data_IF_694929223007
#
_entry.id   IF_694929223007
#
_cell.length_a   1.000
_cell.length_b   1.000
_cell.length_c   1.000
_cell.angle_alpha   90.00
_cell.angle_beta   90.00
_cell.angle_gamma   90.00
#
_symmetry.space_group_name_H-M   'P 1'
#
loop_
_entity.id
_entity.type
_entity.pdbx_description
1 polymer ?
#
# COMPACT_ATOMS: atom_id res chain seq x y z
N UNK A 1 36.11 -6.51 -4.29
CA UNK A 1 35.74 -6.72 -2.91
C UNK A 1 35.33 -5.44 -2.03
N UNK A 2 36.39 -4.26 -2.78
CA UNK A 2 36.05 -2.67 -1.99
C UNK A 2 34.49 -2.23 -1.84
N UNK A 3 33.88 -2.38 -3.47
CA UNK A 3 32.49 -1.35 -3.82
C UNK A 3 31.27 -2.39 -2.93
N UNK A 4 31.86 -4.18 -3.15
CA UNK A 4 30.92 -4.63 -2.38
C UNK A 4 30.33 -4.06 -1.29
N UNK A 5 31.17 -4.26 -0.26
CA UNK A 5 31.08 -3.53 0.96
C UNK A 5 30.80 -2.29 1.39
N UNK A 6 31.14 -1.59 0.87
CA UNK A 6 30.26 0.39 0.32
C UNK A 6 29.01 0.15 0.11
N UNK A 7 28.43 -0.81 -0.94
CA UNK A 7 27.09 -1.20 -1.37
C UNK A 7 26.06 -1.79 -0.12
N UNK A 8 27.04 -2.62 0.79
CA UNK A 8 26.05 -3.12 1.69
C UNK A 8 25.94 -2.21 2.84
N UNK A 9 27.02 -1.13 3.17
CA UNK A 9 26.74 -0.32 4.27
C UNK A 9 25.84 1.06 3.83
N UNK A 10 25.90 1.34 2.36
CA UNK A 10 24.40 1.77 1.67
C UNK A 10 22.93 1.09 1.98
N UNK A 11 23.01 0.22 1.48
CA UNK A 11 21.77 -1.03 1.74
C UNK A 11 21.70 -0.56 2.99
N UNK A 12 21.89 -0.84 4.53
CA UNK A 12 21.57 -1.41 5.89
C UNK A 12 21.09 0.04 6.29
N UNK A 13 22.14 0.87 5.17
CA UNK A 13 21.15 2.51 6.46
C UNK A 13 20.21 2.93 5.62
N UNK A 14 20.01 2.92 4.46
CA UNK A 14 18.71 2.78 3.71
C UNK A 14 17.33 1.89 4.12
N UNK A 15 17.48 0.53 4.67
CA UNK A 15 16.56 0.10 5.14
C UNK A 15 16.33 0.33 6.18
N UNK A 16 17.33 0.55 7.04
CA UNK A 16 17.38 0.90 8.28
C UNK A 16 16.39 2.64 8.69
N UNK A 17 16.59 3.58 7.39
CA UNK A 17 15.55 4.31 8.07
C UNK A 17 14.64 4.47 7.42
N UNK A 18 14.09 3.41 5.90
CA UNK A 18 12.83 2.70 6.05
C UNK A 18 11.94 2.31 7.08
N UNK A 19 12.59 1.36 8.17
CA UNK A 19 12.08 0.80 9.19
C UNK A 19 11.49 1.39 10.53
N UNK A 20 12.69 2.49 10.65
CA UNK A 20 12.60 3.29 11.39
C UNK A 20 11.59 4.17 11.35
N UNK A 21 11.39 4.84 9.92
CA UNK A 21 10.30 5.72 9.39
C UNK A 21 8.78 5.18 9.14
N UNK A 22 8.76 3.83 9.22
CA UNK A 22 7.70 3.10 9.13
C UNK A 22 7.36 2.67 10.59
N UNK A 23 7.98 2.13 11.35
CA UNK A 23 7.38 1.48 12.78
C UNK A 23 7.89 2.54 14.07
N UNK A 24 8.31 3.54 14.07
CA UNK A 24 8.81 4.35 14.92
C UNK A 24 9.10 5.79 15.17
N UNK A 25 8.41 6.30 13.88
CA UNK A 25 8.79 7.59 13.90
C UNK A 25 7.44 8.45 12.77
N UNK A 26 6.51 6.88 12.61
CA UNK A 26 5.33 7.64 12.17
C UNK A 26 4.32 8.05 12.69
N UNK A 27 4.32 9.32 12.18
CA UNK A 27 3.33 10.62 12.41
C UNK A 27 4.86 11.58 13.60
N UNK A 28 5.81 11.62 13.44
CA UNK A 28 7.36 12.36 13.70
C UNK A 28 7.26 13.53 13.05
N UNK A 29 7.24 14.91 13.35
CA UNK A 29 7.61 15.55 12.40
C UNK A 29 9.54 15.40 11.61
N UNK A 30 9.46 15.76 10.45
CA UNK A 30 10.33 15.08 9.33
C UNK A 30 11.62 16.09 9.73
N UNK A 31 11.86 17.30 10.75
CA UNK A 31 12.98 17.70 11.10
C UNK A 31 13.80 16.55 12.16
N UNK A 32 12.89 15.94 13.55
CA UNK A 32 12.89 15.21 14.27
C UNK A 32 13.39 13.23 13.75
N UNK A 33 13.34 12.96 12.26
CA UNK A 33 13.77 11.81 11.38
C UNK A 33 14.63 12.58 11.26
N UNK A 34 15.23 13.48 10.15
CA UNK A 34 16.22 13.88 10.01
C UNK A 34 17.67 14.18 10.82
N UNK A 35 17.42 14.89 11.90
CA UNK A 35 18.25 14.23 13.10
C UNK A 35 19.47 13.41 12.98
N UNK A 36 18.52 12.13 12.97
CA UNK A 36 19.32 10.95 12.87
C UNK A 36 20.96 10.84 12.02
N UNK A 37 20.80 10.74 10.58
CA UNK A 37 21.71 11.02 9.70
C UNK A 37 22.30 12.30 9.93
N UNK A 38 21.95 13.45 10.43
CA UNK A 38 22.71 14.45 10.69
C UNK A 38 23.98 14.25 11.81
N UNK A 39 23.15 13.71 12.95
CA UNK A 39 24.20 13.11 14.11
C UNK A 39 24.98 12.17 13.40
N UNK A 40 25.02 10.76 12.87
CA UNK A 40 25.83 10.26 12.42
C UNK A 40 26.52 10.77 11.35
N UNK A 41 26.15 11.61 10.29
CA UNK A 41 27.38 12.67 9.52
C UNK A 41 28.24 12.89 10.49
N UNK A 42 27.76 13.64 11.46
CA UNK A 42 28.38 14.47 12.47
C UNK A 42 29.37 13.66 13.58
N UNK A 43 29.01 12.60 13.73
CA UNK A 43 29.93 11.68 14.61
C UNK A 43 31.00 10.92 13.15
N UNK A 44 31.04 10.96 12.20
CA UNK A 44 32.28 10.77 11.11
C UNK A 44 33.10 11.77 11.17
N UNK A 45 32.98 12.52 11.84
CA UNK A 45 34.17 13.62 11.68
C UNK A 45 35.45 13.04 13.33
N UNK A 46 35.01 12.00 14.13
CA UNK A 46 35.57 12.13 15.40
C UNK A 46 36.22 10.39 14.49
N UNK A 47 35.78 10.34 13.57
CA UNK A 47 36.65 8.93 12.64
C UNK A 47 37.68 9.92 11.76
N UNK A 48 38.72 8.63 11.05
CA UNK A 48 39.51 8.74 10.59
C UNK A 48 39.75 7.21 9.48
N UNK A 49 40.06 7.70 8.31
CA UNK A 49 40.19 6.81 7.07
C UNK A 49 38.53 5.79 6.77
N UNK A 50 38.90 4.61 6.43
CA UNK A 50 37.82 3.96 5.84
C UNK A 50 36.66 4.03 6.82
N UNK A 51 36.28 4.36 8.34
CA UNK A 51 35.20 4.56 9.35
C UNK A 51 34.59 5.35 8.89
N UNK A 52 35.29 6.56 8.60
CA UNK A 52 34.93 8.16 7.82
C UNK A 52 33.99 7.97 6.70
N UNK A 53 34.32 7.03 6.11
CA UNK A 53 33.67 7.20 4.71
C UNK A 53 32.43 6.41 4.58
N UNK A 54 32.72 5.41 5.43
CA UNK A 54 31.50 4.36 5.50
C UNK A 54 29.98 4.93 6.14
N UNK A 55 30.70 6.22 7.50
CA UNK A 55 29.25 6.53 8.34
C UNK A 55 28.85 7.68 7.63
N UNK A 56 29.34 8.11 6.75
CA UNK A 56 29.16 9.32 5.53
C UNK A 56 28.07 8.33 4.52
N UNK A 57 28.63 7.21 3.71
CA UNK A 57 27.77 6.71 3.12
C UNK A 57 26.45 6.16 3.76
N UNK A 58 26.71 6.02 5.09
CA UNK A 58 25.60 5.42 5.79
C UNK A 58 24.32 6.50 6.03
N UNK A 59 24.98 7.53 6.33
CA UNK A 59 24.44 8.53 6.45
C UNK A 59 23.69 9.14 5.78
N UNK A 60 24.29 9.15 4.26
CA UNK A 60 23.26 9.79 3.11
C UNK A 60 22.13 8.75 2.73
N UNK A 61 22.94 7.50 2.70
CA UNK A 61 21.52 6.32 2.75
C UNK A 61 20.48 6.54 3.57
N UNK A 62 20.79 6.82 4.46
CA UNK A 62 19.84 7.20 5.59
C UNK A 62 18.83 8.34 5.39
N UNK A 63 19.90 9.49 4.77
CA UNK A 63 18.73 10.58 4.37
C UNK A 63 17.69 10.12 3.49
N UNK A 64 18.43 9.83 2.24
CA UNK A 64 17.90 9.32 1.26
C UNK A 64 16.49 8.12 1.48
N UNK A 65 16.76 7.66 2.69
CA UNK A 65 15.60 6.57 2.98
C UNK A 65 14.53 7.21 3.75
N UNK A 66 14.47 8.39 4.46
CA UNK A 66 13.98 9.07 4.80
C UNK A 66 13.24 9.84 4.29
N UNK A 67 14.04 10.54 3.45
CA UNK A 67 13.38 11.42 2.30
C UNK A 67 12.29 10.69 1.71
N UNK A 68 12.89 9.56 1.03
CA UNK A 68 11.75 8.92 -0.14
C UNK A 68 10.53 8.35 0.67
N UNK A 69 10.45 8.05 2.23
CA UNK A 69 9.41 7.47 2.82
C UNK A 69 8.50 8.37 2.81
N UNK A 70 9.56 9.53 3.74
CA UNK A 70 8.58 10.81 3.53
C UNK A 70 7.50 11.54 2.58
N UNK A 71 8.75 11.44 1.48
CA UNK A 71 7.56 11.87 0.68
C UNK A 71 6.66 11.21 -0.38
N UNK A 72 6.75 10.13 0.06
CA UNK A 72 6.08 9.31 -0.75
C UNK A 72 4.29 9.15 0.12
N UNK A 73 4.94 9.27 1.56
CA UNK A 73 3.47 8.99 2.34
C UNK A 73 2.67 10.72 2.11
N UNK A 74 3.58 11.86 2.02
CA UNK A 74 3.38 13.41 2.03
C UNK A 74 2.20 13.23 0.37
N UNK A 75 2.89 12.92 -0.71
CA UNK A 75 2.43 12.75 -1.61
C UNK A 75 1.08 11.96 -2.12
N UNK A 76 1.01 10.20 -1.02
CA UNK A 76 0.14 9.67 -1.46
C UNK A 76 -0.77 9.57 -0.25
N UNK A 77 -0.41 8.98 0.71
CA UNK A 77 -0.94 8.46 2.35
C UNK A 77 -1.85 10.31 3.11
N UNK A 78 -1.26 10.74 2.65
CA UNK A 78 -1.74 12.31 3.99
C UNK A 78 -2.88 13.27 2.43
N UNK A 79 -2.92 12.93 1.56
CA UNK A 79 -3.59 13.13 0.36
C UNK A 79 -4.93 12.77 0.51
N UNK A 80 -4.45 11.62 0.78
CA UNK A 80 -6.35 10.43 0.58
C UNK A 80 -6.56 10.61 2.32
N UNK A 81 -5.88 10.66 3.38
CA UNK A 81 -6.74 10.94 4.69
C UNK A 81 -7.60 12.68 4.78
N UNK A 82 -7.57 13.23 4.27
CA UNK A 82 -8.24 14.47 3.43
C UNK A 82 -9.50 13.86 3.62
N UNK A 83 -9.87 12.92 3.10
CA UNK A 83 -11.07 12.29 2.26
C UNK A 83 -11.84 11.62 3.39
N UNK A 84 -11.18 11.11 4.74
CA UNK A 84 -11.77 10.33 5.71
C UNK A 84 -12.74 11.12 6.06
N UNK A 85 -14.14 9.77 6.27
CA UNK A 85 -15.15 10.35 6.81
C UNK A 85 -16.00 11.25 5.63
N UNK A 86 -15.47 10.92 4.53
CA UNK A 86 -16.28 11.96 3.31
C UNK A 86 -17.40 10.93 2.56
N UNK A 87 -18.11 11.23 2.09
CA UNK A 87 -18.55 9.80 0.98
C UNK A 87 -18.63 10.85 -0.47
N UNK A 88 -18.51 10.00 -1.18
CA UNK A 88 -18.04 10.26 -2.30
C UNK A 88 -18.22 9.67 -3.28
N UNK A 89 -18.99 9.45 -4.55
CA UNK A 89 -19.75 9.30 -5.82
C UNK A 89 -18.32 8.97 -6.44
N UNK A 90 -17.68 8.00 -6.97
CA UNK A 90 -16.16 7.36 -7.68
C UNK A 90 -16.52 6.62 -8.56
N UNK A 91 -15.91 6.81 -9.58
CA UNK A 91 -15.55 5.25 -10.64
C UNK A 91 -14.27 4.68 -9.78
N UNK A 92 -14.10 3.43 -9.76
CA UNK A 92 -13.13 2.72 -9.43
C UNK A 92 -13.12 1.40 -11.47
N UNK A 93 -11.63 0.73 -10.75
CA UNK A 93 -11.72 -0.42 -11.68
C UNK A 93 -11.31 -1.73 -10.67
N UNK A 94 -11.48 -2.61 -11.19
CA UNK A 94 -11.38 -3.94 -10.03
C UNK A 94 -10.18 -4.54 -10.23
N UNK A 95 -9.03 -4.42 -9.44
CA UNK A 95 -7.87 -5.61 -9.49
C UNK A 95 -7.53 -6.10 -9.24
N UNK A 96 -8.63 -6.95 -8.43
CA UNK A 96 -8.66 -8.57 -8.21
C UNK A 96 -9.90 -8.72 -7.90
N UNK A 97 -9.50 -9.98 -7.94
CA UNK A 97 -11.48 -10.82 -7.43
C UNK A 97 -11.46 -10.64 -6.48
N UNK A 98 -13.04 -10.79 -6.35
CA UNK A 98 -13.64 -10.19 -5.00
C UNK A 98 -13.27 -11.39 -3.68
N UNK A 99 -13.17 -11.15 -2.78
CA UNK A 99 -12.74 -11.56 -1.39
C UNK A 99 -14.43 -11.78 -0.72
N UNK A 100 -15.06 -12.87 -1.01
CA UNK A 100 -16.47 -13.28 0.01
C UNK A 100 -16.18 -13.64 1.36
N UNK A 101 -16.92 -12.71 2.01
CA UNK A 101 -16.84 -12.65 3.41
C UNK A 101 -18.73 -13.10 4.01
N UNK A 102 -18.69 -13.93 5.19
CA UNK A 102 -20.33 -14.49 5.63
C UNK A 102 -21.13 -13.15 5.44
N UNK A 103 -20.65 -11.65 5.65
CA UNK A 103 -21.09 -10.02 6.40
C UNK A 103 -20.84 -9.78 4.81
N UNK A 104 -19.97 -9.25 4.24
CA UNK A 104 -19.44 -8.25 3.15
C UNK A 104 -18.88 -9.00 2.26
N UNK A 105 -18.45 -8.68 0.80
CA UNK A 105 -17.71 -8.74 -0.15
C UNK A 105 -16.28 -7.52 -0.17
N UNK A 106 -15.15 -7.89 0.18
CA UNK A 106 -13.86 -7.14 -0.47
C UNK A 106 -13.76 -6.74 -1.58
N UNK A 107 -13.30 -5.58 -2.55
CA UNK A 107 -12.78 -5.13 -3.76
C UNK A 107 -12.28 -4.90 -3.79
N UNK A 108 -10.65 -5.27 -4.28
CA UNK A 108 -9.12 -4.53 -4.48
C UNK A 108 -9.73 -3.70 -5.72
N UNK A 109 -9.67 -2.05 -5.55
CA UNK A 109 -9.74 -1.29 -6.31
C UNK A 109 -8.58 -0.34 -6.81
N UNK A 110 -8.61 0.01 -8.41
CA UNK A 110 -8.19 1.44 -8.40
C UNK A 110 -8.86 2.59 -8.69
N UNK A 111 -8.62 3.35 -7.99
CA UNK A 111 -9.72 5.19 -8.36
C UNK A 111 -9.28 5.42 -9.46
N UNK A 112 -10.18 5.72 -10.13
CA UNK A 112 -10.06 6.15 -11.95
C UNK A 112 -11.01 7.84 -12.04
N UNK A 113 -11.37 8.02 -11.09
CA UNK A 113 -12.55 9.06 -10.94
C UNK A 113 -11.79 10.32 -10.54
N UNK A 114 -11.77 11.23 -11.20
CA UNK A 114 -11.48 12.60 -11.07
C UNK A 114 -11.41 13.08 -9.21
N UNK A 115 -12.73 12.93 -8.73
CA UNK A 115 -13.23 13.34 -7.51
C UNK A 115 -12.25 12.89 -6.20
N UNK A 116 -11.33 11.49 -6.54
CA UNK A 116 -10.39 11.22 -5.70
C UNK A 116 -8.82 10.65 -6.20
N UNK A 117 -8.24 10.90 -5.38
CA UNK A 117 -6.52 10.40 -5.89
C UNK A 117 -6.65 9.30 -6.70
N UNK A 118 -6.08 8.69 -7.63
CA UNK A 118 -5.92 7.71 -8.67
C UNK A 118 -4.71 6.92 -7.78
N UNK A 119 -5.26 6.03 -6.93
CA UNK A 119 -4.41 5.01 -6.23
C UNK A 119 -5.44 3.89 -5.50
N UNK A 120 -4.64 2.88 -5.36
CA UNK A 120 -5.35 1.70 -4.85
C UNK A 120 -6.14 1.96 -3.77
N UNK A 121 -7.97 1.44 -3.10
CA UNK A 121 -8.52 1.21 -2.62
C UNK A 121 -9.25 0.01 -2.36
N UNK A 122 -9.70 -0.22 -0.95
CA UNK A 122 -10.32 -1.06 -0.58
C UNK A 122 -11.79 -1.10 0.01
N UNK A 123 -12.50 -1.57 -1.30
CA UNK A 123 -14.39 -1.41 -1.03
C UNK A 123 -14.46 -2.20 -0.16
N UNK A 124 -15.22 -2.07 0.84
CA UNK A 124 -15.85 -2.95 2.31
C UNK A 124 -17.86 -3.05 1.50
N UNK A 125 -18.26 -3.58 0.32
CA UNK A 125 -19.70 -3.91 -0.08
C UNK A 125 -20.35 -4.74 1.14
N UNK A 126 -21.23 -3.76 1.57
CA UNK A 126 -22.68 -4.70 2.24
C UNK A 126 -23.82 -5.24 1.73
N UNK A 127 -23.80 -4.58 0.24
CA UNK A 127 -25.23 -4.48 -0.56
C UNK A 127 -25.52 -6.28 -0.23
N UNK A 128 -25.01 -7.07 -0.03
CA UNK A 128 -25.42 -8.67 -0.12
C UNK A 128 -26.05 -8.82 -1.12
N UNK A 129 -25.51 -8.18 -2.60
CA UNK A 129 -25.74 -8.77 -3.78
C UNK A 129 -24.74 -9.74 -4.49
N UNK A 130 -24.98 -10.58 -4.86
CA UNK A 130 -24.13 -11.60 -5.73
C UNK A 130 -23.89 -10.72 -7.58
N UNK A 131 -22.80 -9.86 -6.60
CA UNK A 131 -22.61 -9.52 -8.22
C UNK A 131 -20.63 -10.39 -9.02
N UNK A 132 -20.90 -10.66 -10.05
CA UNK A 132 -19.83 -11.09 -10.96
C UNK A 132 -18.78 -10.41 -11.39
N UNK A 133 -18.16 -10.12 -10.46
CA UNK A 133 -16.87 -8.85 -10.72
C UNK A 133 -15.96 -9.68 -10.96
N UNK A 134 -15.09 -8.78 -11.86
CA UNK A 134 -14.39 -9.39 -12.51
C UNK A 134 -13.02 -8.69 -12.58
N UNK A 135 -11.38 -9.01 -12.21
CA UNK A 135 -10.44 -8.03 -12.72
C UNK A 135 -10.46 -7.27 -14.18
N UNK A 136 -10.82 -5.96 -13.92
CA UNK A 136 -10.64 -5.06 -15.35
C UNK A 136 -12.10 -4.49 -15.32
N UNK A 137 -13.39 -4.97 -14.67
CA UNK A 137 -14.41 -4.62 -14.21
C UNK A 137 -14.38 -3.01 -13.92
N UNK A 138 -14.99 -2.04 -14.79
CA UNK A 138 -15.30 -0.65 -14.37
C UNK A 138 -16.84 -0.71 -13.77
N UNK A 139 -16.22 0.30 -12.56
CA UNK A 139 -17.50 0.18 -11.35
C UNK A 139 -17.77 1.52 -10.91
N UNK A 140 -19.00 2.12 -11.14
CA UNK A 140 -19.43 3.35 -10.37
C UNK A 140 -19.98 3.12 -9.15
N UNK A 141 -19.16 3.42 -8.02
CA UNK A 141 -20.07 3.21 -6.50
C UNK A 141 -19.84 4.75 -5.51
N UNK A 142 -20.86 4.41 -4.60
CA UNK A 142 -20.90 5.90 -3.77
C UNK A 142 -20.18 5.17 -2.40
N UNK A 143 -19.32 5.84 -2.03
CA UNK A 143 -18.21 5.71 -0.70
C UNK A 143 -18.39 5.88 0.30
N UNK A 144 -18.81 5.83 1.56
CA UNK A 144 -18.36 6.42 2.67
C UNK A 144 -16.90 5.99 3.50
N UNK A 145 -15.42 7.04 2.86
CA UNK A 145 -14.17 6.57 3.36
C UNK A 145 -13.83 6.32 4.68
N UNK A 146 -12.70 6.13 5.06
CA UNK A 146 -12.29 6.06 6.37
C UNK A 146 -11.19 5.71 6.28
N UNK A 147 -10.35 6.44 7.67
CA UNK A 147 -8.89 6.61 7.20
C UNK A 147 -8.36 5.11 7.54
N UNK A 148 -7.46 5.24 6.70
CA UNK A 148 -6.19 3.77 6.33
C UNK A 148 -5.02 3.97 7.32
N UNK A 149 -4.83 5.00 8.00
CA UNK A 149 -3.67 5.10 9.07
C UNK A 149 -4.74 4.93 10.46
N UNK A 150 -5.55 4.92 10.71
CA UNK A 150 -6.47 5.06 11.62
C UNK A 150 -7.26 3.95 12.02
N UNK A 151 -7.43 2.82 12.79
CA UNK A 151 -8.33 1.47 12.85
C UNK A 151 -8.69 1.87 14.55
N UNK A 152 -9.80 1.81 15.06
CA UNK A 152 -10.70 1.99 16.44
C UNK A 152 -9.90 2.47 17.45
N UNK A 153 -8.98 3.88 16.69
CA UNK A 153 -8.47 5.15 17.96
C UNK A 153 -7.09 4.99 17.64
N UNK A 154 -6.81 2.95 17.35
CA UNK A 154 -4.97 2.95 16.98
C UNK A 154 -4.44 3.24 15.61
N UNK A 155 -3.31 3.86 15.67
CA UNK A 155 -2.64 4.05 14.61
C UNK A 155 -2.67 2.47 13.66
N UNK A 156 -2.77 2.53 12.15
CA UNK A 156 -2.39 1.05 11.82
C UNK A 156 -1.66 1.22 10.48
N UNK A 157 -0.82 0.66 10.00
CA UNK A 157 -0.36 0.61 8.57
C UNK A 157 -0.53 -0.39 8.12
N UNK A 158 -1.30 -1.16 8.19
CA UNK A 158 -1.50 -2.49 7.65
C UNK A 158 -2.16 -2.21 6.15
N UNK A 159 -3.30 -1.34 5.82
CA UNK A 159 -3.42 -0.44 4.42
C UNK A 159 -2.18 -0.06 3.53
N UNK A 160 -1.38 0.59 3.86
CA UNK A 160 -0.55 1.38 3.55
C UNK A 160 0.54 0.11 2.66
N UNK A 161 0.74 -0.59 3.67
CA UNK A 161 2.03 -1.94 3.64
C UNK A 161 1.42 -2.81 2.60
N UNK A 162 0.24 -2.87 2.22
CA UNK A 162 -0.60 -3.56 1.08
C UNK A 162 -0.47 -2.72 -0.11
N UNK A 163 -0.08 -1.67 0.19
CA UNK A 163 -0.28 -0.35 -1.21
C UNK A 163 -1.39 0.33 -1.31
N UNK A 164 -2.63 0.38 -0.18
CA UNK A 164 -4.06 0.73 0.20
C UNK A 164 -3.78 1.83 0.62
N UNK A 165 -4.46 3.06 0.01
CA UNK A 165 -4.29 4.22 0.59
C UNK A 165 -5.73 5.08 0.79
N UNK A 166 -6.67 4.32 0.16
CA UNK A 166 -8.05 4.61 0.57
C UNK A 166 -8.55 3.66 0.81
N UNK A 167 -9.79 3.37 2.02
CA UNK A 167 -10.40 2.56 2.56
C UNK A 167 -12.06 3.29 2.32
N UNK A 168 -13.19 2.43 2.06
CA UNK A 168 -14.21 2.82 1.90
C UNK A 168 -15.31 1.90 1.82
N UNK A 169 -16.56 2.00 2.50
CA UNK A 169 -17.52 1.26 2.48
C UNK A 169 -18.74 1.84 2.00
N UNK A 170 -19.61 0.57 1.41
CA UNK A 170 -21.27 1.09 0.56
C UNK A 170 -22.01 0.02 1.53
N UNK A 171 -23.56 0.06 1.56
CA UNK A 171 -24.55 -0.54 1.45
C UNK A 171 -25.24 -0.50 0.11
N UNK A 172 -24.90 0.53 -0.80
CA UNK A 172 -25.50 0.74 -1.62
C UNK A 172 -25.51 0.10 -2.94
N UNK A 173 -25.58 -0.61 -4.00
CA UNK A 173 -26.01 -1.38 -4.66
C UNK A 173 -24.46 -0.81 -5.69
N UNK A 174 -23.83 -1.48 -6.42
CA UNK A 174 -22.18 -1.19 -7.53
C UNK A 174 -23.11 -1.26 -8.62
N UNK A 175 -22.99 0.02 -9.13
CA UNK A 175 -23.20 -0.18 -10.62
C UNK A 175 -21.55 -0.76 -11.63
N UNK A 176 -21.99 -1.50 -12.27
CA UNK A 176 -21.08 -2.26 -13.52
C UNK A 176 -20.99 -1.45 -14.59
N UNK A 177 -20.36 -0.10 -14.78
CA UNK A 177 -19.80 0.23 -16.16
C UNK A 177 -19.38 -0.11 -17.08
N UNK A 178 -18.76 -0.76 -17.56
CA UNK A 178 -17.87 -1.47 -18.42
C UNK A 178 -16.75 -2.18 -18.14
N UNK A 179 -15.84 -2.38 -18.91
CA UNK A 179 -14.56 -3.40 -18.44
C UNK A 179 -13.40 -2.55 -19.82
N UNK A 180 -12.43 -1.94 -18.92
CA UNK A 180 -11.21 -1.85 -19.28
C UNK A 180 -10.67 -2.29 -20.42
N UNK A 181 -10.45 -1.71 -21.40
CA UNK A 181 -9.74 -2.04 -22.54
C UNK A 181 -8.32 -2.62 -22.25
N UNK A 182 -7.53 -2.31 -22.13
CA UNK A 182 -6.36 -2.65 -21.38
C UNK A 182 -6.11 -3.81 -19.99
N UNK A 183 -7.66 -4.70 -20.24
CA UNK A 183 -8.34 -5.90 -19.12
C UNK A 183 -7.34 -6.96 -19.09
N UNK A 184 -6.39 -7.20 -20.29
CA UNK A 184 -5.51 -8.22 -20.50
C UNK A 184 -4.65 -8.45 -19.72
N UNK A 185 -3.86 -7.19 -18.50
CA UNK A 185 -2.82 -6.98 -17.76
C UNK A 185 -3.23 -8.17 -16.72
N UNK A 186 -4.76 -8.04 -16.61
CA UNK A 186 -5.20 -8.92 -15.31
C UNK A 186 -5.37 -10.56 -15.92
N UNK A 187 -4.46 -10.90 -16.93
CA UNK A 187 -4.85 -12.45 -17.52
C UNK A 187 -4.17 -12.97 -16.57
N UNK A 188 -2.70 -13.06 -16.16
CA UNK A 188 -2.50 -13.72 -15.17
C UNK A 188 -3.32 -14.14 -14.28
N UNK A 189 -3.88 -13.32 -13.91
CA UNK A 189 -4.79 -13.46 -12.01
C UNK A 189 -5.51 -14.13 -12.32
N UNK A 190 -6.61 -14.03 -13.78
CA UNK A 190 -7.63 -15.33 -14.59
C UNK A 190 -7.20 -16.20 -14.53
N UNK A 191 -5.99 -16.65 -14.89
CA UNK A 191 -5.53 -18.37 -14.72
C UNK A 191 -5.34 -18.89 -14.00
N UNK A 192 -4.42 -17.62 -12.70
CA UNK A 192 -4.51 -18.13 -11.56
C UNK A 192 -5.98 -18.63 -11.14
N UNK A 193 -6.74 -17.93 -10.85
CA UNK A 193 -8.08 -18.00 -9.99
C UNK A 193 -8.93 -19.49 -10.79
N UNK A 194 -8.27 -19.31 -12.04
CA UNK A 194 -8.98 -20.85 -13.13
C UNK A 194 -8.29 -21.90 -12.14
N UNK A 195 -6.93 -22.05 -12.44
CA UNK A 195 -6.06 -23.13 -11.39
C UNK A 195 -6.79 -23.27 -10.39
N UNK A 196 -6.93 -22.19 -9.33
CA UNK A 196 -7.41 -22.65 -7.80
C UNK A 196 -8.33 -22.95 -7.78
N UNK A 197 -9.66 -22.80 -8.67
CA UNK A 197 -10.75 -23.50 -8.86
C UNK A 197 -10.80 -24.94 -9.15
N UNK A 198 -9.92 -25.18 -10.55
CA UNK A 198 -10.00 -26.79 -10.37
C UNK A 198 -9.47 -27.80 -9.35
N UNK A 199 -8.07 -27.04 -8.59
CA UNK A 199 -7.38 -27.63 -8.03
C UNK A 199 -8.22 -28.01 -6.54
N UNK A 200 -9.31 -26.87 -6.27
CA UNK A 200 -10.25 -27.02 -5.02
C UNK A 200 -11.37 -28.06 -5.38
N UNK A 201 -11.81 -28.21 -7.11
CA UNK A 201 -12.54 -29.29 -7.23
C UNK A 201 -11.82 -30.71 -7.11
N UNK A 202 -10.64 -30.55 -7.69
CA UNK A 202 -9.73 -32.08 -7.33
C UNK A 202 -9.69 -32.95 -6.04
N UNK A 203 -9.33 -31.62 -5.00
CA UNK A 203 -8.53 -31.92 -4.09
C UNK A 203 -10.00 -31.70 -2.73
N UNK A 204 -10.21 -33.14 -1.92
CA UNK A 204 -11.49 -32.59 -0.80
C UNK A 204 -10.85 -30.88 -0.02
N UNK A 205 -11.24 -30.09 0.55
CA UNK A 205 -11.05 -29.17 1.56
C UNK A 205 -10.02 -29.58 2.47
N UNK A 206 -10.06 -31.08 3.04
CA UNK A 206 -9.20 -31.35 4.06
C UNK A 206 -7.77 -32.01 3.82
N UNK A 207 -7.57 -31.64 2.13
CA UNK A 207 -6.25 -32.51 1.63
C UNK A 207 -5.64 -31.02 0.60
N UNK A 208 -6.38 -29.92 0.28
CA UNK A 208 -6.01 -28.72 -0.46
C UNK A 208 -5.08 -28.29 0.40
N UNK A 209 -3.65 -28.40 0.22
CA UNK A 209 -2.46 -27.48 0.53
C UNK A 209 -3.03 -25.91 0.36
N UNK A 210 -3.54 -24.88 1.60
CA UNK A 210 -3.78 -23.74 1.55
C UNK A 210 -3.55 -22.57 0.42
#
# INVERSE_FOLDING_TARGET
MKSVRILCTASIGYCTAVFLSHYLLFGESVIAVLALPVMLALSAFLFRGRMRTRLIIAALAMALGFGQYWLHYDLTAAKCEVFAGKEVDTTARITDFPDIRDRCVLLSVKITGDELPNVSALIIDYSNEEADFRPGDEIKVKLKLRSVTERFGEQTDSNISKGVYLSGYTSEKIEKTGRWSGSFVYFPKLIGNALHNEIGQLFPEDTAPF
#
